data_IF_169841489057
#
_entry.id   IF_169841489057
#
_cell.length_a   1.000
_cell.length_b   1.000
_cell.length_c   1.000
_cell.angle_alpha   90.00
_cell.angle_beta   90.00
_cell.angle_gamma   90.00
#
_symmetry.space_group_name_H-M   'P 1'
#
loop_
_entity.id
_entity.type
_entity.pdbx_description
1 polymer ?
#
# COMPACT_ATOMS: atom_id res chain seq x y z
N UNK A 1 -7.67 5.48 -4.23
CA UNK A 1 -7.99 4.18 -5.27
C UNK A 1 -7.65 2.86 -4.15
N UNK A 2 -8.83 2.20 -4.38
CA UNK A 2 -8.83 0.57 -3.97
C UNK A 2 -7.15 -0.17 -4.62
N UNK A 3 -6.55 -0.78 -3.14
CA UNK A 3 -5.89 -1.45 -3.44
C UNK A 3 -5.85 -2.60 -4.37
N UNK A 4 -5.37 -2.42 -5.61
CA UNK A 4 -4.94 -3.41 -6.99
C UNK A 4 -3.78 -4.72 -6.69
N UNK A 5 -4.44 -6.19 -6.64
CA UNK A 5 -3.36 -7.21 -6.64
C UNK A 5 -2.19 -6.75 -7.63
N UNK A 6 -1.23 -7.02 -6.65
CA UNK A 6 0.69 -7.10 -7.64
C UNK A 6 0.68 -5.27 -7.33
N UNK A 7 0.02 -4.76 -7.10
CA UNK A 7 0.86 -3.44 -6.61
C UNK A 7 1.64 -3.84 -5.25
N UNK A 8 2.77 -2.76 -5.08
CA UNK A 8 3.60 -3.24 -4.33
C UNK A 8 3.87 -1.32 -3.64
N UNK A 9 3.33 -1.54 -2.24
CA UNK A 9 3.90 -0.32 -1.62
C UNK A 9 4.92 -0.29 -0.42
N UNK A 10 5.73 1.31 -0.36
CA UNK A 10 6.93 1.65 0.32
C UNK A 10 6.88 2.27 1.25
N UNK A 11 7.49 2.31 2.36
CA UNK A 11 7.07 2.99 3.49
C UNK A 11 8.60 4.02 2.81
N UNK A 12 7.95 5.46 2.78
CA UNK A 12 8.36 6.59 2.57
C UNK A 12 10.17 6.89 3.55
N UNK A 13 10.11 6.40 4.76
CA UNK A 13 11.33 6.19 5.72
C UNK A 13 12.47 5.36 4.98
N UNK A 14 12.95 6.15 4.99
CA UNK A 14 14.15 5.17 4.53
C UNK A 14 14.58 4.43 5.88
N UNK A 15 14.56 5.01 6.64
CA UNK A 15 15.23 4.15 8.13
C UNK A 15 14.11 2.62 8.21
N UNK A 16 12.98 3.14 8.01
CA UNK A 16 11.58 1.89 8.44
C UNK A 16 12.11 0.91 7.43
N UNK A 17 11.63 1.37 5.62
CA UNK A 17 12.52 0.35 4.90
C UNK A 17 11.53 -0.86 4.39
N UNK A 18 10.38 -0.51 5.12
CA UNK A 18 8.54 -1.43 4.79
C UNK A 18 8.56 -1.95 3.42
N UNK A 19 8.30 -2.79 2.79
CA UNK A 19 7.57 -2.80 2.02
C UNK A 19 6.92 -4.32 1.88
N UNK A 20 5.18 -4.05 1.32
CA UNK A 20 4.11 -4.51 1.02
C UNK A 20 3.86 -4.56 -0.56
N UNK A 21 3.03 -5.78 -0.36
CA UNK A 21 2.63 -6.35 -2.05
C UNK A 21 1.42 -6.80 -1.56
N UNK A 22 0.11 -5.91 -2.50
CA UNK A 22 -0.96 -6.61 -2.41
C UNK A 22 -1.67 -7.76 -3.31
N UNK A 23 -1.69 -9.29 -2.36
CA UNK A 23 -1.73 -10.52 -3.06
C UNK A 23 -3.37 -10.90 -3.50
N UNK A 24 -4.11 -9.80 -3.07
CA UNK A 24 -5.20 -10.21 -3.21
C UNK A 24 -6.01 -8.72 -2.89
N UNK A 25 -6.84 -8.04 -4.07
CA UNK A 25 -7.87 -6.75 -3.91
C UNK A 25 -9.04 -7.26 -3.53
N UNK A 26 -9.28 -6.08 -3.00
CA UNK A 26 -11.02 -5.86 -2.64
C UNK A 26 -11.53 -5.81 -4.03
N UNK A 27 -13.29 -6.55 -3.98
CA UNK A 27 -14.35 -6.51 -4.67
C UNK A 27 -14.41 -5.15 -5.55
N UNK A 28 -14.61 -5.27 -6.58
CA UNK A 28 -14.52 -4.26 -7.79
C UNK A 28 -15.85 -2.91 -7.42
N UNK A 29 -16.74 -3.77 -5.98
CA UNK A 29 -17.94 -2.56 -6.04
C UNK A 29 -17.68 -2.02 -4.80
N UNK A 30 -16.20 -2.32 -3.98
CA UNK A 30 -15.90 -1.95 -2.89
C UNK A 30 -14.77 -0.35 -3.20
N UNK A 31 -15.53 0.68 -3.01
CA UNK A 31 -15.28 2.54 -3.18
C UNK A 31 -14.09 2.92 -2.35
N UNK A 32 -13.76 2.12 -1.25
CA UNK A 32 -12.93 2.42 -0.50
C UNK A 32 -11.64 3.59 -0.88
N UNK A 33 -10.92 4.12 -0.22
CA UNK A 33 -9.75 4.73 -0.86
C UNK A 33 -9.05 5.21 0.54
N UNK A 34 -9.16 3.90 1.65
CA UNK A 34 -8.20 3.45 2.07
C UNK A 34 -6.27 2.90 1.84
N UNK A 35 -5.57 3.77 2.38
CA UNK A 35 -3.90 3.57 1.65
C UNK A 35 -3.38 2.92 3.30
N UNK A 36 -2.18 1.68 2.57
CA UNK A 36 -1.54 0.94 4.16
C UNK A 36 -1.03 1.71 4.49
N UNK A 37 -1.13 1.49 6.21
CA UNK A 37 -0.49 2.32 7.16
C UNK A 37 1.07 1.05 7.56
N UNK A 38 2.06 2.31 7.60
CA UNK A 38 3.22 0.92 8.04
C UNK A 38 3.54 1.72 9.30
N UNK A 39 3.96 0.22 10.38
CA UNK A 39 4.15 -0.34 11.52
C UNK A 39 4.66 1.91 11.87
N UNK A 40 5.35 2.69 11.27
CA UNK A 40 6.23 3.36 11.79
C UNK A 40 4.77 4.74 11.72
N UNK A 41 3.72 4.53 11.72
CA UNK A 41 2.59 5.19 11.48
C UNK A 41 2.54 6.23 10.38
N UNK A 42 3.42 6.07 9.31
CA UNK A 42 3.57 6.58 8.23
C UNK A 42 2.28 5.90 7.27
N UNK A 43 1.79 6.68 5.93
CA UNK A 43 1.44 6.11 4.90
C UNK A 43 1.96 6.11 4.00
N UNK A 44 2.19 4.70 3.71
CA UNK A 44 2.93 3.64 2.68
C UNK A 44 2.99 4.73 1.02
N UNK A 45 3.45 4.83 0.37
CA UNK A 45 3.73 5.70 -0.97
C UNK A 45 3.45 3.94 -1.80
N UNK A 46 2.91 4.25 -3.03
CA UNK A 46 3.01 2.68 -4.03
C UNK A 46 4.18 3.20 -5.36
N UNK A 47 5.26 1.73 -4.81
CA UNK A 47 6.56 1.96 -5.65
C UNK A 47 6.03 1.66 -7.23
N UNK A 48 6.06 2.96 -7.68
CA UNK A 48 6.22 2.92 -9.20
C UNK A 48 7.45 2.61 -9.60
N UNK A 49 7.44 1.30 -10.06
CA UNK A 49 8.44 0.70 -10.98
C UNK A 49 8.64 1.55 -12.58
#
# INVERSE_FOLDING_TARGET
>A
MALRQGEVYRCPDANCGCEITVTKSARESCKGQEQPRCCCGKTMEKASS
#
